data_IF_870397721593
#
_entry.id   IF_870397721593
#
_cell.length_a   1.000
_cell.length_b   1.000
_cell.length_c   1.000
_cell.angle_alpha   90.00
_cell.angle_beta   90.00
_cell.angle_gamma   90.00
#
_symmetry.space_group_name_H-M   'P 1'
#
loop_
_entity.id
_entity.type
_entity.pdbx_description
1 polymer ?
#
# COMPACT_ATOMS: atom_id res chain seq x y z
N UNK A 1 -16.52 15.82 -5.45
CA UNK A 1 -16.95 15.93 -7.27
C UNK A 1 -17.52 15.26 -7.78
N UNK A 2 -18.85 14.76 -8.68
CA UNK A 2 -19.09 13.59 -9.36
C UNK A 2 -18.54 13.58 -10.43
N UNK A 3 -18.11 12.10 -11.07
CA UNK A 3 -17.54 11.91 -12.59
C UNK A 3 -18.99 12.11 -13.28
N UNK A 4 -19.34 13.41 -14.12
CA UNK A 4 -20.70 13.20 -15.19
C UNK A 4 -20.90 11.88 -15.62
N UNK A 5 -22.12 11.62 -15.77
CA UNK A 5 -22.91 10.47 -16.45
C UNK A 5 -22.38 9.52 -18.04
N UNK A 6 -22.31 10.93 -18.16
CA UNK A 6 -21.70 10.52 -20.22
C UNK A 6 -20.69 10.00 -20.05
N UNK A 7 -19.56 10.08 -19.45
CA UNK A 7 -18.22 9.80 -19.28
C UNK A 7 -18.51 7.94 -18.86
N UNK A 8 -19.11 7.79 -17.53
CA UNK A 8 -19.26 6.47 -17.49
C UNK A 8 -19.87 5.94 -18.13
N UNK A 9 -20.79 6.60 -19.20
CA UNK A 9 -21.44 5.40 -20.38
C UNK A 9 -20.50 5.50 -21.09
N UNK A 10 -19.84 6.44 -21.29
CA UNK A 10 -19.04 6.11 -22.59
C UNK A 10 -17.95 5.00 -22.47
N UNK A 11 -17.41 5.21 -20.97
CA UNK A 11 -16.20 4.13 -20.69
C UNK A 11 -16.93 2.58 -20.53
N UNK A 12 -18.58 2.26 -20.47
CA UNK A 12 -18.91 1.28 -20.07
C UNK A 12 -19.37 0.74 -21.63
N UNK A 13 -19.42 1.63 -22.51
CA UNK A 13 -20.25 1.07 -23.58
C UNK A 13 -19.45 -0.25 -24.05
N UNK A 14 -20.56 -1.14 -24.12
CA UNK A 14 -20.02 -2.98 -24.70
C UNK A 14 -19.32 -3.25 -23.92
N UNK A 15 -19.47 -3.48 -22.88
CA UNK A 15 -17.82 -4.57 -21.85
C UNK A 15 -18.34 -4.99 -21.06
N UNK A 16 -18.70 -5.73 -20.46
CA UNK A 16 -18.98 -6.81 -19.43
C UNK A 16 -18.01 -6.33 -18.29
N UNK A 17 -19.07 -7.25 -17.05
CA UNK A 17 -18.29 -7.33 -15.79
C UNK A 17 -16.99 -7.70 -15.84
N UNK A 18 -16.41 -8.81 -16.50
CA UNK A 18 -15.08 -8.94 -16.22
C UNK A 18 -14.17 -8.11 -17.37
N UNK A 19 -14.38 -7.70 -18.08
CA UNK A 19 -13.94 -6.71 -19.07
C UNK A 19 -13.66 -5.47 -18.22
N UNK A 20 -14.33 -5.10 -17.22
CA UNK A 20 -14.74 -3.85 -16.30
C UNK A 20 -13.39 -4.26 -15.09
N UNK A 21 -14.36 -4.98 -14.40
CA UNK A 21 -13.25 -5.64 -13.12
C UNK A 21 -12.27 -6.29 -12.72
N UNK A 22 -12.13 -7.48 -14.10
CA UNK A 22 -11.20 -8.83 -14.50
C UNK A 22 -9.85 -7.99 -14.12
N UNK A 23 -9.14 -9.09 -14.39
CA UNK A 23 -7.59 -8.72 -14.47
C UNK A 23 -6.95 -8.20 -15.78
N UNK A 24 -6.62 -6.92 -15.64
CA UNK A 24 -6.25 -6.10 -16.78
C UNK A 24 -7.66 -5.40 -17.20
N UNK A 25 -8.82 -5.51 -16.46
CA UNK A 25 -9.78 -4.56 -16.86
C UNK A 25 -9.87 -3.19 -16.94
N UNK A 26 -10.74 -2.76 -17.57
CA UNK A 26 -11.13 -1.07 -17.15
C UNK A 26 -10.59 -0.22 -16.11
N UNK A 27 -11.02 -0.55 -15.34
CA UNK A 27 -10.88 -0.03 -13.64
C UNK A 27 -9.21 0.13 -13.44
N UNK A 28 -8.37 -1.18 -13.59
CA UNK A 28 -6.88 -0.97 -13.60
C UNK A 28 -5.98 -0.10 -14.60
N UNK A 29 -6.80 -0.40 -15.95
CA UNK A 29 -6.26 0.84 -16.92
C UNK A 29 -6.94 2.11 -16.93
N UNK A 30 -7.66 2.58 -16.03
CA UNK A 30 -7.96 3.84 -15.64
C UNK A 30 -6.93 4.19 -14.43
N UNK A 31 -6.84 3.34 -13.65
CA UNK A 31 -6.45 3.52 -12.39
C UNK A 31 -4.64 3.93 -12.59
N UNK A 32 -4.14 3.19 -13.55
CA UNK A 32 -2.79 3.57 -14.59
C UNK A 32 -2.72 4.86 -14.93
N UNK A 33 -3.61 5.21 -15.73
CA UNK A 33 -3.81 6.13 -16.28
C UNK A 33 -3.62 7.52 -15.71
N UNK A 34 -4.72 7.38 -14.61
CA UNK A 34 -4.78 8.61 -13.88
C UNK A 34 -3.37 8.62 -13.00
N UNK A 35 -2.79 8.03 -12.45
CA UNK A 35 -1.48 7.67 -11.69
C UNK A 35 -0.40 8.39 -12.73
N UNK A 36 -0.69 8.34 -14.15
CA UNK A 36 0.54 8.36 -15.25
C UNK A 36 0.50 9.88 -15.19
N UNK A 37 -1.06 10.25 -15.07
CA UNK A 37 -1.18 11.63 -15.34
C UNK A 37 -0.91 12.60 -14.32
N UNK A 38 -0.95 12.13 -13.30
CA UNK A 38 -0.72 12.89 -11.91
C UNK A 38 0.79 13.05 -12.07
N UNK A 39 1.67 11.63 -12.04
CA UNK A 39 3.15 11.94 -12.33
C UNK A 39 3.57 13.10 -13.20
N UNK A 40 2.70 12.94 -14.51
CA UNK A 40 2.99 13.83 -15.44
C UNK A 40 2.91 15.44 -14.85
N UNK A 41 1.73 15.85 -14.11
CA UNK A 41 1.72 16.72 -13.91
C UNK A 41 2.39 17.61 -12.60
N UNK A 42 3.28 16.58 -11.82
CA UNK A 42 3.54 16.86 -10.78
C UNK A 42 5.30 16.76 -11.17
N UNK A 43 5.68 16.47 -12.31
CA UNK A 43 6.35 16.62 -13.16
C UNK A 43 6.73 18.10 -13.96
N UNK A 44 5.60 18.64 -14.22
CA UNK A 44 5.28 19.76 -14.97
C UNK A 44 5.58 20.85 -13.88
N UNK A 45 4.91 21.03 -12.89
CA UNK A 45 4.81 22.04 -11.72
C UNK A 45 6.21 22.08 -11.09
N UNK A 46 7.07 20.60 -11.56
CA UNK A 46 8.36 20.48 -10.44
C UNK A 46 9.50 21.38 -11.42
N UNK A 47 8.87 20.90 -12.82
CA UNK A 47 9.65 22.02 -13.95
C UNK A 47 9.76 23.57 -13.95
N UNK A 48 8.21 24.01 -13.91
CA UNK A 48 7.73 25.51 -13.87
C UNK A 48 8.49 26.03 -12.30
N UNK A 49 8.74 25.23 -11.37
CA UNK A 49 9.42 25.88 -10.02
C UNK A 49 10.83 25.96 -10.05
N UNK A 50 11.64 25.04 -11.12
CA UNK A 50 12.77 24.94 -11.16
C UNK A 50 13.49 26.02 -12.48
N UNK A 51 12.36 26.91 -13.23
CA UNK A 51 12.53 27.85 -14.39
C UNK A 51 12.30 28.99 -13.48
N UNK A 52 11.64 28.99 -12.59
CA UNK A 52 11.23 30.70 -11.98
C UNK A 52 12.64 30.68 -10.93
N UNK A 53 13.64 29.53 -10.41
CA UNK A 53 15.27 29.34 -9.91
C UNK A 53 16.11 30.13 -10.60
N UNK A 54 15.79 29.45 -12.20
CA UNK A 54 17.04 29.90 -13.00
C UNK A 54 17.58 28.89 -13.42
N UNK A 55 17.05 27.70 -13.51
CA UNK A 55 17.55 26.52 -13.69
C UNK A 55 16.93 26.16 -14.65
N UNK A 56 17.83 25.55 -15.62
CA UNK A 56 17.51 25.14 -17.44
C UNK A 56 17.21 23.05 -17.54
N UNK A 57 16.34 23.10 -16.12
CA UNK A 57 15.57 22.11 -16.28
C UNK A 57 14.95 21.35 -17.56
N UNK A 58 14.60 20.11 -17.76
CA UNK A 58 13.70 19.82 -18.90
C UNK A 58 13.59 18.33 -18.93
N UNK A 59 11.98 17.80 -19.42
CA UNK A 59 11.32 16.38 -19.55
C UNK A 59 12.81 15.79 -20.18
N UNK A 60 13.06 14.55 -19.66
CA UNK A 60 14.50 13.58 -20.37
C UNK A 60 13.88 12.25 -20.51
N UNK A 61 12.08 12.08 -20.86
CA UNK A 61 11.35 10.72 -21.31
C UNK A 61 11.04 10.35 -19.92
N UNK A 62 11.23 8.96 -20.19
CA UNK A 62 10.88 7.85 -19.06
C UNK A 62 11.14 6.70 -18.58
N UNK A 63 10.67 6.76 -17.36
CA UNK A 63 11.17 4.45 -17.06
C UNK A 63 10.02 4.28 -16.72
N UNK A 64 10.04 2.66 -16.71
CA UNK A 64 9.16 2.06 -16.48
C UNK A 64 9.02 1.37 -14.80
N UNK A 65 8.51 1.56 -14.05
CA UNK A 65 8.11 0.87 -12.82
C UNK A 65 7.18 -0.17 -12.42
N UNK A 66 7.53 -1.13 -11.78
CA UNK A 66 6.39 -1.90 -11.71
C UNK A 66 6.11 -2.01 -10.24
N UNK A 67 5.10 -1.42 -9.43
CA UNK A 67 4.45 -0.91 -8.34
C UNK A 67 3.21 -1.57 -7.96
N UNK A 68 3.11 -2.46 -6.79
CA UNK A 68 2.18 -3.30 -6.19
C UNK A 68 0.95 -2.51 -5.84
N UNK A 69 -0.02 -2.98 -5.88
CA UNK A 69 -1.17 -2.42 -5.34
C UNK A 69 -1.69 -3.40 -4.68
N UNK A 70 -2.98 -2.84 -4.32
CA UNK A 70 -3.83 -3.97 -2.83
C UNK A 70 -4.33 -4.96 -3.77
N UNK A 71 -4.27 -5.10 -5.36
CA UNK A 71 -4.98 -6.06 -5.80
C UNK A 71 -4.26 -6.58 -7.53
N UNK A 72 -3.20 -5.66 -7.92
CA UNK A 72 -2.62 -6.31 -8.94
C UNK A 72 -0.86 -6.04 -8.88
N UNK A 73 -0.13 -6.17 -10.16
CA UNK A 73 0.74 -5.16 -10.07
C UNK A 73 0.82 -4.29 -11.32
N UNK A 74 0.86 -3.25 -11.14
CA UNK A 74 0.75 -2.02 -11.87
C UNK A 74 2.30 -1.61 -12.64
N UNK A 75 2.40 -1.69 -14.04
CA UNK A 75 3.44 -1.31 -14.83
C UNK A 75 3.24 0.47 -15.34
N UNK A 76 3.81 1.19 -14.42
CA UNK A 76 3.80 2.62 -14.42
C UNK A 76 4.80 3.44 -15.26
N UNK A 77 4.77 4.10 -16.24
CA UNK A 77 5.52 4.93 -17.08
C UNK A 77 5.85 6.18 -15.85
N UNK A 78 6.87 6.42 -15.42
CA UNK A 78 7.25 7.35 -14.32
C UNK A 78 8.19 8.47 -15.20
N UNK A 79 7.44 9.51 -15.25
CA UNK A 79 8.46 11.08 -16.13
C UNK A 79 9.51 10.88 -15.26
N UNK A 80 10.66 11.32 -16.26
CA UNK A 80 11.74 12.07 -15.95
C UNK A 80 12.29 13.37 -15.95
N UNK A 81 13.41 14.45 -15.38
CA UNK A 81 13.71 15.34 -15.79
C UNK A 81 15.37 14.75 -16.47
N UNK A 82 15.85 15.97 -17.07
CA UNK A 82 17.46 15.44 -17.30
C UNK A 82 18.15 15.85 -15.86
N UNK A 83 18.02 16.85 -14.99
CA UNK A 83 19.03 17.25 -13.97
C UNK A 83 19.05 15.99 -12.48
N UNK A 84 17.74 14.85 -13.23
CA UNK A 84 17.42 13.78 -12.12
C UNK A 84 17.16 14.74 -10.29
N UNK A 85 16.59 15.69 -10.64
CA UNK A 85 16.11 16.19 -9.56
C UNK A 85 14.48 15.82 -8.58
N UNK A 86 14.03 15.54 -9.70
CA UNK A 86 12.20 15.33 -9.51
C UNK A 86 12.38 13.59 -8.97
N UNK A 87 11.75 13.97 -7.66
CA UNK A 87 10.71 13.49 -6.62
C UNK A 87 9.91 13.23 -6.97
N UNK A 88 9.13 12.26 -7.33
CA UNK A 88 7.75 12.02 -7.76
C UNK A 88 6.88 12.08 -6.05
N UNK A 89 5.79 13.11 -5.77
CA UNK A 89 4.91 12.46 -4.48
C UNK A 89 3.95 11.37 -4.87
N UNK A 90 3.75 11.32 -5.49
CA UNK A 90 2.25 9.79 -5.68
C UNK A 90 3.25 8.37 -5.49
N UNK A 91 4.39 8.53 -6.13
CA UNK A 91 5.09 7.50 -6.06
C UNK A 91 7.02 7.69 -5.76
N UNK A 92 7.25 7.70 -4.77
CA UNK A 92 8.67 8.09 -4.32
C UNK A 92 9.70 6.91 -5.01
N UNK A 93 11.01 7.70 -5.18
CA UNK A 93 11.75 6.84 -6.33
C UNK A 93 12.39 5.69 -5.46
N UNK A 94 12.35 4.98 -4.73
CA UNK A 94 12.14 3.85 -4.58
C UNK A 94 10.84 2.87 -3.98
N UNK A 95 10.26 3.80 -3.86
CA UNK A 95 8.60 3.11 -3.47
C UNK A 95 7.93 2.10 -4.67
N UNK A 96 8.15 0.67 -4.72
CA UNK A 96 7.34 -0.01 -5.09
C UNK A 96 6.52 -0.68 -4.89
N UNK A 97 5.44 -0.14 -3.88
CA UNK A 97 4.06 -0.78 -3.28
C UNK A 97 3.42 0.58 -3.00
N UNK A 98 1.88 0.73 -3.64
CA UNK A 98 0.62 1.56 -2.51
C UNK A 98 0.92 1.46 -1.24
N UNK A 99 0.08 2.35 -0.08
CA UNK A 99 0.19 2.13 0.65
C UNK A 99 -1.20 1.07 1.37
N UNK A 100 -1.96 0.76 0.10
CA UNK A 100 -2.89 0.13 0.24
C UNK A 100 -2.92 -1.47 0.03
N UNK A 101 -1.48 -1.87 -0.10
CA UNK A 101 -1.32 -2.98 -0.04
C UNK A 101 -0.41 -3.09 1.34
N UNK A 102 0.30 -2.22 1.56
CA UNK A 102 0.88 -2.31 3.03
C UNK A 102 -0.15 -2.61 4.25
N UNK A 103 -1.55 -2.16 3.91
CA UNK A 103 -2.68 -2.11 4.94
C UNK A 103 -3.02 -3.35 4.51
N UNK A 104 -3.57 -4.17 3.47
CA UNK A 104 -3.67 -5.85 3.36
C UNK A 104 -2.98 -6.67 4.01
N UNK A 105 -1.88 -6.60 3.89
CA UNK A 105 -0.90 -7.21 4.84
C UNK A 105 -0.88 -7.33 6.05
N UNK A 106 -1.31 -6.03 6.26
CA UNK A 106 -1.40 -6.11 8.28
C UNK A 106 -2.81 -6.62 8.55
N UNK A 107 -3.76 -6.00 7.47
CA UNK A 107 -5.03 -6.61 8.47
C UNK A 107 -5.32 -8.41 8.12
N UNK A 108 -4.70 -8.68 7.40
CA UNK A 108 -4.25 -10.50 7.30
C UNK A 108 -3.26 -10.96 8.45
N UNK A 109 -2.66 -9.80 8.83
CA UNK A 109 -1.61 -10.32 9.81
C UNK A 109 -2.45 -10.36 10.94
N UNK A 110 -3.54 -9.29 11.28
CA UNK A 110 -3.85 -8.77 12.32
C UNK A 110 -4.63 -9.74 12.93
N UNK A 111 -5.46 -11.00 11.46
CA UNK A 111 -6.51 -12.02 11.66
C UNK A 111 -5.66 -12.97 12.09
N UNK A 112 -4.66 -13.37 12.26
CA UNK A 112 -3.66 -14.70 12.60
C UNK A 112 -2.81 -15.12 12.35
N UNK A 113 -2.83 -14.77 10.33
CA UNK A 113 -2.22 -15.41 9.41
C UNK A 113 -0.92 -15.52 9.76
N UNK A 114 0.00 -15.95 9.24
CA UNK A 114 1.46 -16.43 9.30
C UNK A 114 1.44 -15.79 7.81
N UNK A 115 3.10 -15.51 8.06
CA UNK A 115 3.94 -14.82 6.76
C UNK A 115 3.83 -16.14 5.82
N UNK A 116 3.88 -17.26 6.01
CA UNK A 116 3.57 -18.27 4.99
C UNK A 116 2.01 -18.17 4.56
N UNK A 117 0.88 -17.90 4.94
CA UNK A 117 0.27 -18.00 4.66
C UNK A 117 -0.75 -16.43 4.36
N UNK A 118 0.27 -15.64 4.54
CA UNK A 118 -0.18 -14.25 3.82
C UNK A 118 0.18 -14.34 2.22
N UNK A 119 1.62 -14.69 2.06
CA UNK A 119 2.31 -14.94 1.07
C UNK A 119 1.39 -16.20 -0.18
N UNK A 120 0.88 -16.87 0.63
CA UNK A 120 0.52 -18.08 -0.39
C UNK A 120 -1.08 -17.58 -0.71
N UNK A 121 -1.93 -16.78 0.22
CA UNK A 121 -2.96 -15.90 -0.24
C UNK A 121 -2.74 -15.04 -1.09
N UNK A 122 -1.70 -13.77 -1.26
CA UNK A 122 -1.72 -13.07 -2.35
C UNK A 122 -1.20 -13.64 -3.28
N UNK A 123 -0.44 -14.72 -3.61
CA UNK A 123 0.06 -15.37 -4.95
C UNK A 123 -1.53 -15.79 -5.51
N UNK A 124 -2.13 -16.44 -4.38
CA UNK A 124 -3.77 -17.33 -5.08
C UNK A 124 -4.13 -16.46 -5.75
N UNK A 125 -4.66 -15.18 -5.03
CA UNK A 125 -5.88 -14.40 -5.44
C UNK A 125 -5.47 -13.55 -6.30
N UNK A 126 -4.29 -13.10 -6.11
CA UNK A 126 -3.53 -11.36 -6.92
C UNK A 126 -2.79 -11.94 -7.75
N UNK A 127 -2.04 -13.27 -7.99
CA UNK A 127 -0.87 -13.22 -8.41
C UNK A 127 0.53 -12.50 -7.99
N UNK A 128 0.56 -12.31 -7.25
CA UNK A 128 1.51 -11.39 -6.17
C UNK A 128 2.61 -12.29 -5.73
N UNK A 129 3.17 -12.53 -6.26
CA UNK A 129 4.91 -13.38 -5.12
C UNK A 129 5.42 -11.93 -4.69
N UNK A 130 5.41 -12.05 -3.27
CA UNK A 130 6.25 -11.38 -1.99
C UNK A 130 7.32 -12.12 -1.65
N UNK A 131 8.65 -11.46 -0.76
CA UNK A 131 9.29 -12.14 -0.13
C UNK A 131 9.24 -12.03 1.40
N UNK A 132 9.30 -13.04 1.92
CA UNK A 132 9.07 -13.43 3.35
C UNK A 132 9.65 -11.70 4.47
N UNK A 133 10.85 -11.34 3.66
CA UNK A 133 10.77 -10.26 4.50
C UNK A 133 10.59 -9.19 3.85
N UNK A 134 9.58 -9.01 3.31
CA UNK A 134 8.75 -8.08 2.61
C UNK A 134 7.56 -7.63 3.78
N UNK A 135 6.59 -8.91 3.78
CA UNK A 135 5.91 -9.27 5.04
C UNK A 135 5.93 -8.86 6.48
N UNK A 136 7.34 -9.19 6.55
CA UNK A 136 7.81 -9.16 7.54
C UNK A 136 8.55 -7.50 8.23
N UNK A 137 8.91 -6.67 7.50
CA UNK A 137 9.12 -5.54 7.39
C UNK A 137 7.97 -4.74 7.14
N UNK A 138 6.80 -4.97 6.52
CA UNK A 138 5.68 -4.33 6.98
C UNK A 138 5.18 -4.34 8.24
N UNK A 139 4.75 -5.72 8.55
CA UNK A 139 4.36 -6.32 10.49
C UNK A 139 5.14 -5.34 10.97
N UNK A 140 6.62 -5.26 11.21
CA UNK A 140 7.50 -4.78 11.74
C UNK A 140 6.92 -3.23 12.26
N UNK A 141 6.71 -2.49 10.72
CA UNK A 141 6.17 -1.03 10.76
C UNK A 141 5.29 -0.82 11.76
N UNK A 142 4.25 -1.43 12.20
CA UNK A 142 3.19 -1.02 12.78
C UNK A 142 3.64 -1.67 14.56
N UNK A 143 4.65 -2.63 14.79
CA UNK A 143 4.83 -2.09 16.18
C UNK A 143 4.78 -1.17 17.38
N UNK A 144 5.80 0.16 16.57
CA UNK A 144 6.16 1.34 17.08
C UNK A 144 4.83 1.87 17.61
N UNK A 145 3.71 1.71 16.48
CA UNK A 145 2.17 2.26 16.88
C UNK A 145 1.65 1.40 17.92
N UNK A 146 1.28 0.08 17.95
CA UNK A 146 1.09 -0.88 19.20
C UNK A 146 1.76 -0.35 20.33
N UNK A 147 3.21 -0.16 20.24
CA UNK A 147 3.94 0.31 21.24
C UNK A 147 3.82 1.52 21.90
N UNK A 148 3.07 2.67 21.25
CA UNK A 148 2.85 4.04 21.50
C UNK A 148 1.31 3.38 21.97
N UNK A 149 0.50 3.47 21.42
CA UNK A 149 -1.19 2.62 21.92
C UNK A 149 -0.89 1.89 23.36
N UNK A 150 -0.43 0.90 23.61
CA UNK A 150 0.04 0.11 24.40
C UNK A 150 0.45 1.26 25.90
N UNK A 151 1.74 2.20 25.61
CA UNK A 151 1.71 2.82 26.55
C UNK A 151 1.32 4.32 26.84
N UNK A 152 -0.21 4.52 25.92
CA UNK A 152 -1.25 5.48 26.38
C UNK A 152 -1.44 5.87 27.80
N UNK A 153 -2.12 6.43 28.46
CA UNK A 153 -2.57 6.60 29.78
C UNK A 153 -3.98 5.98 29.61
N UNK A 154 -4.43 5.16 30.45
CA UNK A 154 -5.77 4.63 31.07
C UNK A 154 -6.80 6.19 31.10
N UNK A 155 -7.96 5.69 30.97
CA UNK A 155 -8.93 6.80 31.20
C UNK A 155 -8.87 5.98 33.00
N UNK A 156 -9.40 8.04 33.39
CA UNK A 156 -9.56 7.71 34.84
C UNK A 156 -10.57 7.11 35.55
N UNK A 157 -11.50 6.59 35.03
CA UNK A 157 -12.46 5.58 34.94
C UNK A 157 -13.27 4.37 33.63
N UNK A 158 -12.89 3.24 34.09
CA UNK A 158 -13.75 2.20 33.49
C UNK A 158 -15.00 2.00 34.29
N UNK A 159 -16.65 1.62 33.51
CA UNK A 159 -17.39 1.18 34.54
C UNK A 159 -17.75 0.07 34.27
N UNK A 160 -16.77 -0.76 33.57
CA UNK A 160 -17.13 -2.23 33.09
C UNK A 160 -15.57 -2.69 32.00
N UNK A 161 -15.26 -3.32 32.92
CA UNK A 161 -13.83 -4.11 32.47
C UNK A 161 -14.05 -5.72 31.89
N UNK A 162 -14.02 -6.20 30.96
CA UNK A 162 -14.06 -7.94 30.85
C UNK A 162 -12.35 -8.18 30.97
N UNK A 163 -12.04 -9.30 31.46
CA UNK A 163 -11.06 -9.89 31.60
C UNK A 163 -10.94 -11.27 30.88
N UNK A 164 -9.64 -11.29 29.84
CA UNK A 164 -10.06 -12.87 29.61
C UNK A 164 -8.39 -13.27 29.27
N UNK A 165 -7.97 -14.62 29.02
CA UNK A 165 -6.76 -15.25 28.88
C UNK A 165 -6.47 -16.17 28.04
N UNK A 166 -5.91 -15.99 27.02
CA UNK A 166 -5.20 -16.86 26.64
C UNK A 166 -3.67 -18.09 26.27
N UNK A 167 -4.24 -19.36 26.48
CA UNK A 167 -2.73 -19.68 26.71
C UNK A 167 -1.93 -19.65 24.91
N UNK A 168 -0.50 -19.05 25.23
CA UNK A 168 0.24 -19.10 23.95
C UNK A 168 1.33 -19.66 23.93
N UNK A 169 2.07 -20.79 22.78
CA UNK A 169 3.28 -20.82 23.38
C UNK A 169 3.87 -19.91 22.81
N UNK A 170 5.28 -19.21 23.71
CA UNK A 170 6.22 -18.50 22.99
C UNK A 170 7.46 -18.86 22.90
N UNK A 171 8.34 -18.52 22.32
CA UNK A 171 9.75 -18.68 22.42
C UNK A 171 10.61 -18.09 23.09
N UNK A 172 11.06 -18.34 24.21
CA UNK A 172 11.58 -17.51 25.57
C UNK A 172 12.95 -17.91 25.26
N UNK A 173 13.97 -17.66 25.44
CA UNK A 173 15.82 -18.06 25.30
C UNK A 173 16.01 -19.27 25.08
N UNK A 174 15.49 -19.44 23.54
CA UNK A 174 15.35 -20.60 22.92
C UNK A 174 14.78 -22.06 23.18
N UNK A 175 13.65 -21.76 24.45
CA UNK A 175 13.19 -22.60 24.87
C UNK A 175 11.12 -22.39 24.21
N UNK A 176 10.37 -23.26 24.21
CA UNK A 176 9.00 -23.22 23.99
C UNK A 176 8.64 -23.35 25.57
N UNK A 177 7.19 -22.48 25.41
CA UNK A 177 6.55 -22.25 26.93
C UNK A 177 5.47 -21.97 26.82
N UNK A 178 4.75 -22.39 27.44
CA UNK A 178 2.98 -21.95 27.21
C UNK A 178 3.06 -20.85 28.50
N UNK A 179 2.57 -19.89 27.85
CA UNK A 179 2.29 -18.67 28.65
C UNK A 179 1.12 -18.35 28.73
N UNK A 180 0.35 -17.72 29.57
CA UNK A 180 -0.90 -16.84 29.44
C UNK A 180 -0.82 -15.39 29.48
N UNK A 181 -1.45 -15.32 28.52
CA UNK A 181 -1.50 -13.61 27.94
C UNK A 181 -2.92 -13.17 28.55
N UNK A 182 -2.87 -12.31 29.26
CA UNK A 182 -3.96 -11.48 30.11
C UNK A 182 -4.70 -10.22 28.94
N UNK A 183 -5.72 -10.28 28.80
CA UNK A 183 -5.84 -9.36 28.10
C UNK A 183 -7.46 -8.64 28.89
N UNK A 184 -7.05 -7.19 29.12
CA UNK A 184 -8.52 -6.40 29.43
C UNK A 184 -9.26 -5.25 28.64
N UNK A 185 -10.21 -5.56 28.42
CA UNK A 185 -11.43 -5.14 27.36
C UNK A 185 -11.97 -3.98 28.04
#
# INVERSE_FOLDING_TARGET
MAIEKEIVDQLLAGRDAQELFGKDGLVEELTKALSERILNTELDEHLVEERSEGNANRRNGSSQKTVLTGSSKMRLSIPRDRAGTFDPKLIARYQRRFPDFDDKIISMYARGMSVREIRGHLEELYGIDVSPNLISAVTDAVLEEVAEWQGRPLEACYPLVFFDAIRVKIRDEGFVRNKAVYIAL
#
